data_IF_921446876154
#
_entry.id   IF_921446876154
#
_cell.length_a   1.000
_cell.length_b   1.000
_cell.length_c   1.000
_cell.angle_alpha   90.00
_cell.angle_beta   90.00
_cell.angle_gamma   90.00
#
_symmetry.space_group_name_H-M   'P 1'
#
loop_
_entity.id
_entity.type
_entity.pdbx_description
1 polymer ?
#
# COMPACT_ATOMS: atom_id res chain seq x y z
N UNK A 1 -5.02 -13.48 -13.45
CA UNK A 1 -4.77 -12.65 -12.06
C UNK A 1 -5.79 -11.28 -12.77
N UNK A 2 -6.47 -11.33 -11.77
CA UNK A 2 -7.22 -10.09 -11.89
C UNK A 2 -6.77 -9.05 -11.02
N UNK A 3 -5.48 -8.08 -11.95
CA UNK A 3 -5.25 -6.63 -11.19
C UNK A 3 -6.62 -5.79 -10.86
N UNK A 4 -6.77 -5.90 -9.74
CA UNK A 4 -8.07 -4.88 -9.06
C UNK A 4 -7.43 -3.60 -9.53
N UNK A 5 -8.60 -3.13 -10.67
CA UNK A 5 -7.68 -1.57 -10.94
C UNK A 5 -7.90 -0.63 -10.47
N UNK A 6 -8.16 -1.00 -9.13
CA UNK A 6 -8.16 0.51 -8.12
C UNK A 6 -7.70 -0.05 -6.48
N UNK A 7 -6.96 0.00 -5.93
CA UNK A 7 -6.50 0.02 -4.76
C UNK A 7 -7.31 0.70 -3.53
N UNK A 8 -7.87 -0.02 -2.48
CA UNK A 8 -8.31 0.63 -1.09
C UNK A 8 -7.55 1.28 0.16
N UNK A 9 -6.31 0.83 -0.06
CA UNK A 9 -5.07 0.77 0.55
C UNK A 9 -3.93 1.07 0.43
N UNK A 10 -3.14 2.18 1.13
CA UNK A 10 -2.03 2.61 0.55
C UNK A 10 -0.73 1.61 0.16
N UNK A 11 -0.85 0.53 1.02
CA UNK A 11 0.14 -0.80 0.96
C UNK A 11 -0.12 -1.21 -0.26
N UNK A 12 -1.79 -1.25 -0.58
CA UNK A 12 -1.71 -1.76 -1.89
C UNK A 12 -1.47 -1.25 -2.95
N UNK A 13 -1.51 0.14 -3.20
CA UNK A 13 -1.64 1.24 -3.87
C UNK A 13 0.14 1.07 -4.33
N UNK A 14 1.12 1.12 -3.77
CA UNK A 14 2.55 1.30 -2.91
C UNK A 14 2.88 -0.63 -4.08
N UNK A 15 2.06 -1.59 -3.78
CA UNK A 15 2.22 -2.62 -4.38
C UNK A 15 2.15 -2.89 -5.95
N UNK A 16 1.08 -2.21 -6.34
CA UNK A 16 0.58 -2.24 -7.71
C UNK A 16 1.92 -0.79 -8.49
N UNK A 17 2.38 -0.11 -7.51
CA UNK A 17 3.39 0.89 -8.39
C UNK A 17 4.65 0.22 -8.62
N UNK A 18 4.72 -0.92 -7.11
CA UNK A 18 5.77 -1.72 -7.14
C UNK A 18 6.49 -2.27 -8.17
N UNK A 19 5.11 -3.38 -8.60
CA UNK A 19 5.15 -4.17 -9.69
C UNK A 19 5.26 -3.76 -11.08
N UNK A 20 5.68 -2.18 -11.51
CA UNK A 20 6.02 -1.82 -12.61
C UNK A 20 7.04 -2.28 -12.95
N UNK A 21 8.44 -2.18 -11.41
CA UNK A 21 9.72 -2.45 -11.34
C UNK A 21 9.82 -4.12 -11.68
N UNK A 22 8.93 -4.95 -11.69
CA UNK A 22 9.47 -6.09 -11.54
C UNK A 22 10.37 -6.84 -12.67
N UNK A 23 11.33 -7.65 -12.44
CA UNK A 23 12.06 -7.94 -13.46
C UNK A 23 11.44 -9.46 -13.94
N UNK A 24 10.64 -10.06 -13.11
CA UNK A 24 9.67 -11.67 -13.53
C UNK A 24 8.49 -11.12 -12.38
N UNK A 25 7.54 -12.26 -12.96
CA UNK A 25 6.06 -11.83 -12.25
C UNK A 25 6.23 -13.33 -11.22
N UNK A 26 5.39 -12.85 -10.33
CA UNK A 26 5.35 -13.86 -9.00
C UNK A 26 4.48 -14.97 -9.71
N UNK A 27 4.48 -16.01 -8.64
CA UNK A 27 3.79 -17.33 -8.83
C UNK A 27 2.49 -17.13 -8.70
N UNK A 28 1.75 -18.07 -9.94
CA UNK A 28 0.42 -17.73 -10.15
C UNK A 28 0.08 -19.30 -9.36
N UNK A 29 0.18 -20.05 -9.14
CA UNK A 29 -0.37 -21.42 -7.99
C UNK A 29 -0.40 -21.29 -7.01
N UNK A 30 -1.42 -21.80 -6.17
CA UNK A 30 -1.43 -21.50 -4.72
C UNK A 30 -0.25 -21.85 -4.07
N UNK A 31 -0.20 -23.46 -4.78
CA UNK A 31 1.28 -24.00 -3.94
C UNK A 31 2.42 -23.30 -4.35
N UNK A 32 2.99 -22.47 -5.24
CA UNK A 32 3.68 -21.82 -5.56
C UNK A 32 3.97 -20.77 -4.67
N UNK A 33 2.78 -19.80 -4.21
CA UNK A 33 2.82 -19.03 -3.76
C UNK A 33 3.19 -19.12 -2.14
N UNK A 34 2.39 -20.00 -1.37
CA UNK A 34 2.95 -20.48 0.11
C UNK A 34 4.21 -21.30 0.18
N UNK A 35 4.86 -21.66 -1.05
CA UNK A 35 5.92 -22.07 -0.78
C UNK A 35 6.93 -20.81 -0.93
N UNK A 36 6.58 -19.92 -1.51
CA UNK A 36 7.44 -19.06 -1.64
C UNK A 36 7.40 -17.96 -0.17
N UNK A 37 6.15 -18.09 0.48
CA UNK A 37 5.67 -17.34 1.30
C UNK A 37 6.41 -18.34 2.39
N UNK A 38 6.66 -19.78 2.56
CA UNK A 38 6.90 -20.17 4.05
C UNK A 38 8.55 -20.23 3.80
N UNK A 39 8.79 -19.81 2.60
CA UNK A 39 10.34 -19.24 2.12
C UNK A 39 11.16 -18.09 2.63
N UNK A 40 9.98 -17.19 2.79
CA UNK A 40 10.08 -15.76 3.45
C UNK A 40 10.12 -15.77 4.81
N UNK A 41 8.96 -16.85 5.43
CA UNK A 41 9.26 -17.24 6.90
C UNK A 41 10.06 -18.65 7.41
N UNK A 42 11.43 -18.29 6.95
CA UNK A 42 12.03 -19.55 7.09
C UNK A 42 12.05 -20.70 7.41
N UNK A 43 10.66 -21.27 6.56
CA UNK A 43 9.87 -22.71 6.44
C UNK A 43 9.61 -22.80 8.03
N UNK A 44 8.68 -21.48 8.82
CA UNK A 44 8.13 -21.94 9.59
C UNK A 44 6.56 -21.42 9.75
N UNK A 45 6.20 -22.77 9.41
CA UNK A 45 4.60 -22.34 9.00
C UNK A 45 3.60 -21.78 10.01
N UNK A 46 3.91 -21.91 11.68
CA UNK A 46 3.12 -21.02 12.54
C UNK A 46 3.72 -19.47 11.95
N UNK A 47 4.56 -18.86 11.82
CA UNK A 47 4.25 -17.84 11.50
C UNK A 47 4.07 -17.58 10.00
N UNK A 48 3.91 -18.04 9.36
CA UNK A 48 2.88 -17.97 7.87
C UNK A 48 1.80 -17.96 8.51
N UNK A 49 0.91 -19.20 9.34
CA UNK A 49 -0.37 -18.92 9.56
C UNK A 49 -0.50 -17.17 10.35
N UNK A 50 0.19 -16.90 11.14
CA UNK A 50 0.15 -16.08 11.79
C UNK A 50 -0.13 -14.61 10.72
N UNK A 51 1.02 -15.14 9.82
CA UNK A 51 1.14 -13.74 8.71
C UNK A 51 -0.23 -13.10 7.70
N UNK A 52 -0.30 -14.78 7.80
CA UNK A 52 -2.11 -15.14 7.20
C UNK A 52 -3.15 -14.63 7.88
N UNK A 53 -3.37 -14.65 8.93
CA UNK A 53 -4.53 -14.20 9.93
C UNK A 53 -4.85 -15.37 9.89
N UNK A 54 -4.45 -16.96 9.89
CA UNK A 54 -5.23 -18.18 9.95
C UNK A 54 -4.78 -19.29 11.02
N UNK A 55 -5.62 -20.29 11.05
CA UNK A 55 -5.16 -21.35 12.10
C UNK A 55 -4.31 -22.14 11.13
N UNK A 56 -3.19 -22.92 12.01
CA UNK A 56 -2.44 -23.65 11.09
C UNK A 56 -4.00 -24.97 10.57
N UNK A 57 -4.63 -25.42 10.93
CA UNK A 57 -6.10 -26.19 10.04
C UNK A 57 -6.26 -25.47 9.14
N UNK A 58 -6.54 -24.45 8.79
CA UNK A 58 -6.97 -23.63 7.83
C UNK A 58 -5.78 -23.59 6.57
N UNK A 59 -4.62 -23.68 7.12
CA UNK A 59 -3.15 -23.34 6.53
C UNK A 59 -3.07 -24.69 5.74
N UNK A 60 -3.06 -26.06 6.79
CA UNK A 60 -2.69 -27.30 6.25
C UNK A 60 -3.99 -27.81 5.02
N UNK A 61 -5.54 -27.76 5.23
CA UNK A 61 -6.40 -27.55 4.11
C UNK A 61 -6.55 -26.65 3.29
N UNK A 62 -5.47 -25.72 2.94
CA UNK A 62 -5.32 -24.66 1.77
C UNK A 62 -3.61 -25.07 0.99
N UNK A 63 -3.19 -25.85 1.36
CA UNK A 63 -1.67 -26.62 1.25
C UNK A 63 -2.64 -28.51 0.49
N UNK A 64 -3.67 -28.90 1.24
CA UNK A 64 -4.24 -29.89 0.98
C UNK A 64 -5.02 -29.99 -0.39
N UNK A 65 -5.61 -28.67 -0.78
CA UNK A 65 -6.91 -28.52 -1.63
C UNK A 65 -6.45 -27.08 -2.63
N UNK A 66 -5.60 -26.86 -3.28
CA UNK A 66 -5.05 -25.71 -3.50
C UNK A 66 -5.85 -25.06 -4.51
N UNK A 67 -6.85 -25.99 -4.93
CA UNK A 67 -8.19 -25.49 -6.20
C UNK A 67 -9.27 -24.66 -5.24
N UNK A 68 -9.01 -23.60 -4.70
CA UNK A 68 -10.02 -22.74 -3.78
C UNK A 68 -10.36 -21.84 -5.08
N UNK A 69 -11.62 -21.59 -5.29
CA UNK A 69 -12.24 -20.40 -5.94
C UNK A 69 -11.25 -19.09 -5.97
N UNK A 70 -11.13 -18.42 -6.37
CA UNK A 70 -9.75 -17.16 -6.93
C UNK A 70 -10.96 -16.02 -5.86
N UNK A 71 -12.11 -16.08 -5.57
CA UNK A 71 -12.72 -15.06 -4.47
C UNK A 71 -12.69 -15.33 -3.28
N UNK A 72 -12.04 -16.68 -2.82
CA UNK A 72 -11.76 -16.93 -1.48
C UNK A 72 -10.73 -15.93 -0.57
N UNK A 73 -11.44 -15.70 0.06
CA UNK A 73 -10.35 -14.26 0.95
C UNK A 73 -8.97 -14.86 1.54
N UNK A 74 -8.98 -15.74 1.83
CA UNK A 74 -7.69 -16.74 2.15
C UNK A 74 -6.69 -16.29 0.88
N UNK A 75 -6.99 -17.24 -0.19
CA UNK A 75 -6.52 -16.91 -1.58
C UNK A 75 -6.29 -15.81 -1.70
N UNK A 76 -6.89 -14.55 -1.51
CA UNK A 76 -6.62 -13.48 -2.29
C UNK A 76 -5.66 -12.60 -0.82
N UNK A 77 -5.65 -13.23 0.47
CA UNK A 77 -5.08 -12.92 1.57
C UNK A 77 -3.27 -13.51 1.26
N UNK A 78 -3.45 -15.04 0.71
CA UNK A 78 -2.35 -15.58 0.13
C UNK A 78 -1.60 -14.33 -0.85
N UNK A 79 -2.27 -13.97 -2.07
CA UNK A 79 -2.12 -13.41 -3.18
C UNK A 79 -1.53 -11.79 -2.58
N UNK A 80 -2.15 -11.10 -2.12
CA UNK A 80 -1.53 -10.09 -1.15
C UNK A 80 0.04 -10.07 -0.30
N UNK A 81 -0.08 -11.20 0.10
CA UNK A 81 1.16 -11.08 1.34
C UNK A 81 2.52 -11.24 0.08
N UNK A 82 2.04 -12.47 -0.92
CA UNK A 82 3.26 -12.87 -2.12
C UNK A 82 3.84 -11.43 -2.78
N UNK A 83 2.68 -10.04 -3.31
CA UNK A 83 2.68 -9.27 -3.96
C UNK A 83 3.51 -8.23 -2.53
N UNK A 84 3.41 -8.10 -1.54
CA UNK A 84 4.22 -7.52 -0.64
C UNK A 84 5.60 -8.18 -0.39
N UNK A 85 6.06 -9.12 -0.11
CA UNK A 85 7.16 -9.58 -0.56
C UNK A 85 8.15 -10.21 -1.55
N UNK A 86 7.29 -9.51 -2.76
CA UNK A 86 7.92 -9.45 -4.29
C UNK A 86 9.31 -8.77 -4.37
N UNK A 87 10.26 -9.61 -4.81
CA UNK A 87 11.79 -8.91 -5.48
C UNK A 87 11.56 -7.77 -4.85
N UNK A 88 12.19 -7.95 -3.34
CA UNK A 88 12.42 -6.44 -2.52
C UNK A 88 13.69 -5.59 -2.55
N UNK A 89 15.03 -6.68 -3.19
CA UNK A 89 15.77 -6.13 -3.87
C UNK A 89 15.73 -5.29 -4.54
N UNK A 90 14.94 -5.72 -5.52
CA UNK A 90 14.31 -4.63 -7.07
C UNK A 90 13.57 -3.72 -6.58
N UNK A 91 12.82 -4.10 -5.53
CA UNK A 91 11.85 -2.25 -5.14
C UNK A 91 13.04 -1.57 -4.61
N UNK A 92 14.07 -1.95 -3.77
CA UNK A 92 14.80 -1.12 -2.87
C UNK A 92 15.32 -0.33 -3.71
N UNK A 93 15.96 -0.62 -4.84
CA UNK A 93 16.46 0.17 -6.20
C UNK A 93 16.31 0.47 -6.87
N UNK A 94 14.89 0.53 -6.91
CA UNK A 94 13.72 1.23 -7.78
C UNK A 94 13.74 2.69 -6.64
N UNK A 95 12.92 2.55 -5.37
CA UNK A 95 12.83 3.43 -4.55
C UNK A 95 13.75 4.37 -4.20
N UNK A 96 15.35 3.65 -4.51
CA UNK A 96 16.32 4.83 -4.04
C UNK A 96 17.11 5.64 -5.22
N UNK A 97 16.13 5.04 -6.33
CA UNK A 97 16.56 5.58 -7.34
C UNK A 97 15.35 6.61 -7.78
N UNK A 98 14.60 6.66 -7.37
CA UNK A 98 13.62 7.36 -7.14
C UNK A 98 14.07 9.19 -6.42
N UNK A 99 14.12 8.42 -4.79
CA UNK A 99 14.70 9.44 -3.86
C UNK A 99 15.96 10.28 -4.58
N UNK A 100 16.83 9.38 -5.17
CA UNK A 100 18.14 10.00 -5.68
C UNK A 100 17.92 11.27 -7.45
N UNK A 101 16.75 11.08 -7.80
CA UNK A 101 16.28 11.84 -8.65
C UNK A 101 14.72 13.07 -7.48
N UNK A 102 15.23 13.46 -6.88
CA UNK A 102 14.48 14.39 -6.16
C UNK A 102 13.63 13.89 -5.47
N UNK A 103 12.72 12.60 -5.62
CA UNK A 103 11.85 12.12 -4.93
C UNK A 103 10.50 11.98 -5.32
N UNK A 104 10.28 12.54 -6.83
CA UNK A 104 8.87 13.02 -6.96
C UNK A 104 8.46 11.91 -7.14
N UNK A 105 6.92 11.74 -6.84
CA UNK A 105 5.85 10.52 -6.79
C UNK A 105 4.54 11.76 -6.91
N UNK A 106 4.00 10.91 -8.15
CA UNK A 106 2.21 11.26 -8.21
C UNK A 106 1.34 10.44 -7.34
N UNK A 107 0.60 11.20 -7.01
CA UNK A 107 -0.75 10.53 -6.32
C UNK A 107 -1.67 10.60 -6.82
N UNK A 108 -2.56 10.00 -7.42
CA UNK A 108 -3.79 10.08 -8.28
C UNK A 108 -5.11 9.21 -6.97
N UNK A 109 -6.13 9.91 -6.45
CA UNK A 109 -7.23 9.30 -5.79
C UNK A 109 -8.68 9.74 -5.89
N UNK A 110 -9.39 9.00 -5.38
CA UNK A 110 -10.81 9.33 -5.15
C UNK A 110 -10.69 8.85 -3.73
N UNK A 111 -11.14 10.12 -3.00
CA UNK A 111 -11.42 9.15 -1.33
C UNK A 111 -12.24 10.36 -0.49
N UNK A 112 -13.18 9.95 0.15
CA UNK A 112 -13.84 11.04 0.89
C UNK A 112 -12.51 12.06 1.59
N UNK A 113 -12.30 13.21 1.97
CA UNK A 113 -12.12 13.88 3.05
C UNK A 113 -12.24 14.42 3.96
N UNK A 114 -11.63 14.13 4.97
CA UNK A 114 -12.19 15.06 6.18
C UNK A 114 -11.09 16.03 6.61
N UNK A 115 -11.41 16.92 6.89
CA UNK A 115 -10.58 18.35 7.14
C UNK A 115 -10.63 18.50 8.72
N UNK A 116 -10.03 19.14 9.19
CA UNK A 116 -9.88 19.81 10.38
C UNK A 116 -8.89 21.27 9.54
N UNK A 117 -10.09 22.66 9.66
CA UNK A 117 -9.99 23.20 8.78
C UNK A 117 -9.93 25.08 10.35
N UNK A 118 -9.55 26.07 9.63
CA UNK A 118 -9.22 27.06 10.35
C UNK A 118 -11.07 27.35 10.62
N UNK A 119 -11.04 28.23 12.48
CA UNK A 119 -12.42 28.58 12.26
C UNK A 119 -12.88 29.44 11.66
N UNK A 120 -14.20 28.99 11.17
CA UNK A 120 -15.17 29.86 9.94
C UNK A 120 -15.35 29.08 8.64
N UNK A 121 -14.61 27.74 8.30
CA UNK A 121 -14.80 27.02 7.34
C UNK A 121 -15.41 25.44 7.39
N UNK A 122 -16.39 24.56 7.17
CA UNK A 122 -16.94 23.84 7.19
C UNK A 122 -16.19 22.57 7.35
N UNK A 123 -15.86 21.26 8.30
CA UNK A 123 -15.42 20.44 8.46
C UNK A 123 -15.80 19.12 7.72
N UNK A 124 -16.94 19.41 6.98
CA UNK A 124 -17.99 18.17 6.48
C UNK A 124 -16.95 17.45 5.36
N UNK A 125 -17.12 16.00 5.95
CA UNK A 125 -16.28 15.29 4.73
C UNK A 125 -16.82 15.56 3.41
N UNK A 126 -15.97 15.98 2.17
CA UNK A 126 -15.61 15.58 1.05
C UNK A 126 -15.12 14.90 -0.18
N UNK A 127 -16.01 13.85 -0.65
CA UNK A 127 -15.39 13.81 -1.82
C UNK A 127 -14.55 14.12 -2.58
N UNK A 128 -13.49 13.87 -3.22
CA UNK A 128 -12.52 14.43 -4.12
C UNK A 128 -11.64 13.58 -4.93
N UNK A 129 -11.31 13.90 -5.94
CA UNK A 129 -10.38 13.35 -7.27
C UNK A 129 -9.60 14.16 -7.56
N UNK A 130 -8.47 13.84 -7.22
CA UNK A 130 -7.45 14.47 -6.82
C UNK A 130 -6.04 14.22 -7.81
N UNK A 131 -5.33 14.62 -7.94
CA UNK A 131 -3.88 14.03 -8.71
C UNK A 131 -2.90 14.97 -8.22
N UNK A 132 -1.86 14.77 -6.93
CA UNK A 132 -1.01 15.57 -6.49
C UNK A 132 0.82 15.21 -6.68
N UNK A 133 1.55 15.92 -6.73
CA UNK A 133 2.88 15.75 -6.64
C UNK A 133 3.27 15.50 -5.63
N UNK A 134 3.26 14.79 -4.69
CA UNK A 134 4.37 14.17 -3.84
C UNK A 134 6.06 14.79 -3.56
N UNK A 135 6.45 15.46 -3.02
CA UNK A 135 7.94 15.81 -3.01
C UNK A 135 8.24 15.29 -1.61
N UNK A 136 9.48 15.56 -1.61
CA UNK A 136 10.53 15.40 -0.07
C UNK A 136 10.11 16.14 0.76
N UNK A 137 9.75 15.73 2.17
CA UNK A 137 10.17 14.06 2.04
C UNK A 137 9.14 13.17 2.52
N UNK A 138 8.12 12.90 1.79
CA UNK A 138 7.40 12.29 1.61
C UNK A 138 7.23 10.83 1.60
N UNK A 139 7.80 11.01 -0.64
CA UNK A 139 8.25 9.75 -1.07
C UNK A 139 9.00 8.49 0.33
N UNK A 140 10.56 9.22 0.72
CA UNK A 140 11.05 8.91 1.53
C UNK A 140 10.58 8.42 2.88
N UNK A 141 9.52 8.97 3.44
CA UNK A 141 9.19 8.18 4.56
C UNK A 141 7.95 6.99 4.11
N UNK A 142 7.46 7.21 2.96
CA UNK A 142 6.34 6.24 2.53
C UNK A 142 7.32 4.95 2.07
N UNK A 143 8.14 5.15 1.33
CA UNK A 143 9.39 4.10 0.61
C UNK A 143 10.35 3.45 2.37
N UNK A 144 10.50 4.30 2.96
CA UNK A 144 11.01 3.78 4.48
C UNK A 144 10.18 3.10 5.24
N UNK A 145 9.17 2.96 5.72
CA UNK A 145 7.92 2.53 6.45
C UNK A 145 7.44 1.51 5.67
N UNK A 146 7.35 1.51 3.97
CA UNK A 146 7.07 0.69 3.49
C UNK A 146 8.00 -0.63 3.64
N UNK A 147 9.49 -0.12 3.37
CA UNK A 147 10.59 -1.16 3.61
C UNK A 147 10.44 -2.02 4.92
N UNK A 148 9.97 -1.23 6.18
CA UNK A 148 10.27 -1.87 7.02
C UNK A 148 8.44 -3.13 7.85
N UNK A 149 8.05 -3.30 6.67
CA UNK A 149 6.39 -3.65 6.71
C UNK A 149 5.57 -3.13 7.47
N UNK A 150 5.67 -0.97 7.52
CA UNK A 150 4.50 -0.77 8.36
C UNK A 150 3.30 -1.18 8.21
N UNK A 151 2.19 -1.17 9.54
CA UNK A 151 0.97 -1.40 9.09
C UNK A 151 0.48 -0.30 8.24
N UNK A 152 -1.13 -0.55 7.63
CA UNK A 152 -1.44 0.20 6.63
C UNK A 152 -1.93 1.49 7.99
N UNK A 153 -2.14 1.56 9.17
CA UNK A 153 -2.57 2.26 9.57
C UNK A 153 -1.52 3.56 9.83
N UNK A 154 -0.33 3.13 10.05
CA UNK A 154 1.19 4.14 9.87
C UNK A 154 1.22 5.04 8.06
N UNK A 155 0.90 3.62 7.06
CA UNK A 155 1.15 4.28 5.54
C UNK A 155 0.26 5.51 5.83
N UNK A 156 -1.16 5.03 5.94
CA UNK A 156 -2.09 5.97 6.01
C UNK A 156 -1.64 7.44 6.87
N UNK A 157 -1.46 7.40 8.17
CA UNK A 157 -1.22 8.62 8.56
C UNK A 157 0.36 9.34 7.74
N UNK A 158 1.54 8.90 7.13
CA UNK A 158 1.98 9.48 6.62
C UNK A 158 1.65 10.14 5.00
N UNK A 159 0.36 9.32 4.05
CA UNK A 159 -0.30 10.06 3.28
C UNK A 159 -1.08 10.91 3.13
N UNK A 160 -1.80 11.34 4.48
CA UNK A 160 -2.55 11.71 5.11
C UNK A 160 -1.89 13.11 5.76
N UNK A 161 -0.40 13.19 6.24
CA UNK A 161 0.25 14.56 6.10
C UNK A 161 0.70 15.03 4.95
N UNK A 162 1.27 13.76 3.64
CA UNK A 162 1.33 14.44 2.60
C UNK A 162 0.42 15.37 1.63
N UNK A 163 -0.66 14.46 1.64
CA UNK A 163 -1.92 15.23 1.81
C UNK A 163 -2.56 16.63 1.69
N UNK A 164 -2.24 16.80 3.17
CA UNK A 164 -2.42 17.55 3.97
C UNK A 164 -1.25 18.75 3.62
N UNK A 165 -0.38 18.88 3.22
CA UNK A 165 1.13 19.45 3.10
C UNK A 165 0.80 19.48 1.22
N UNK A 166 0.21 18.78 0.81
CA UNK A 166 -0.35 19.78 -0.90
C UNK A 166 -1.21 19.99 -1.00
N UNK A 167 -2.07 19.68 -0.71
CA UNK A 167 -3.75 20.10 -0.44
C UNK A 167 -3.79 21.94 -0.30
N UNK A 168 -2.92 21.97 1.30
CA UNK A 168 -3.41 23.41 1.76
C UNK A 168 -1.92 24.59 1.60
N UNK A 169 -0.88 23.94 0.96
CA UNK A 169 0.40 24.40 0.79
C UNK A 169 0.84 25.08 -0.52
N UNK A 170 -0.05 24.91 -1.60
CA UNK A 170 -0.09 25.43 -2.76
C UNK A 170 0.64 26.56 -2.99
N UNK A 171 0.09 27.76 -2.30
CA UNK A 171 0.68 29.12 -2.24
C UNK A 171 0.51 29.74 -0.97
N UNK A 172 0.42 29.42 0.01
CA UNK A 172 0.29 29.82 1.29
C UNK A 172 0.77 29.19 2.39
N UNK A 173 1.26 30.47 3.31
CA UNK A 173 2.40 29.58 4.75
C UNK A 173 1.18 28.90 6.12
N UNK A 174 1.28 27.45 6.48
CA UNK A 174 0.33 26.79 6.96
C UNK A 174 -0.22 27.27 8.28
N UNK A 175 -1.44 27.48 7.93
CA UNK A 175 -2.16 27.82 9.57
C UNK A 175 -1.64 26.50 10.07
N UNK A 176 -1.09 26.82 11.53
CA UNK A 176 -1.02 25.14 12.58
C UNK A 176 -2.62 25.19 12.73
N UNK A 177 -2.70 23.39 12.79
CA UNK A 177 -4.22 23.06 12.54
C UNK A 177 -4.99 22.64 11.29
N UNK A 178 -4.73 23.09 9.95
CA UNK A 178 -5.14 22.46 9.10
C UNK A 178 -4.60 21.12 8.33
N UNK A 179 -5.26 19.86 8.68
CA UNK A 179 -5.26 18.76 8.25
C UNK A 179 -6.20 18.09 7.03
N UNK A 180 -5.66 16.90 6.31
CA UNK A 180 -6.95 16.49 5.92
C UNK A 180 -6.77 14.89 6.22
N UNK A 181 -7.61 14.26 6.62
CA UNK A 181 -7.67 12.86 6.78
C UNK A 181 -8.30 11.79 5.28
N UNK A 182 -7.35 11.25 4.93
CA UNK A 182 -8.49 9.86 3.89
C UNK A 182 -9.26 9.11 4.67
N UNK A 183 -10.61 9.60 4.45
CA UNK A 183 -11.57 8.89 5.33
C UNK A 183 -11.98 7.36 5.50
N UNK A 184 -12.35 7.57 3.73
CA UNK A 184 -12.99 6.51 3.10
C UNK A 184 -11.85 6.31 1.74
N UNK A 185 -11.14 5.69 1.08
CA UNK A 185 -10.67 5.53 -0.16
C UNK A 185 -11.67 4.52 -1.20
N UNK A 186 -11.99 5.31 -2.28
CA UNK A 186 -12.64 4.36 -3.40
C UNK A 186 -11.37 4.24 -4.38
N UNK A 187 -10.52 4.67 -4.62
CA UNK A 187 -9.25 4.53 -5.13
C UNK A 187 -7.88 5.40 -5.22
N UNK A 188 -6.62 5.05 -4.59
CA UNK A 188 -5.79 4.97 -4.76
C UNK A 188 -4.83 4.75 -5.82
N UNK A 189 -3.67 5.50 -6.51
CA UNK A 189 -2.28 5.01 -7.68
C UNK A 189 -1.40 5.80 -7.14
N UNK A 190 -0.15 5.44 -7.06
CA UNK A 190 1.31 6.03 -7.27
C UNK A 190 1.72 5.87 -8.56
N UNK A 191 2.28 6.63 -9.05
CA UNK A 191 3.35 6.76 -10.50
C UNK A 191 4.41 7.12 -9.87
N UNK A 192 5.78 6.39 -9.93
CA UNK A 192 6.97 6.70 -9.91
C UNK A 192 8.00 5.65 -10.78
#
# INVERSE_FOLDING_TARGET
>A
MTLRLSADTVQEALDQADSRHWTRKPPHSTNARLAYLLSQTRQDAAALANLLHVTSAELDALRASPRTPADDPLHQAVEREVLRYWQPRVRRRAHAAIIANNGQMMLSFRAWLGFTAAAGSSDDPRLRLLTLSLQSPYPHHLFTARHRNAPEAELRAILNNAVSACYFHRNRPTSPGETVSLERIDYLEFHY
#
